data_IF_106335442261
#
_entry.id   IF_106335442261
#
_cell.length_a   1.000
_cell.length_b   1.000
_cell.length_c   1.000
_cell.angle_alpha   90.00
_cell.angle_beta   90.00
_cell.angle_gamma   90.00
#
_symmetry.space_group_name_H-M   'P 1'
#
loop_
_entity.id
_entity.type
_entity.pdbx_description
1 polymer ?
#
# COMPACT_ATOMS: atom_id res chain seq x y z
N UNK A 1 10.86 39.55 -5.32
CA UNK A 1 11.13 38.91 -5.76
C UNK A 1 9.98 37.38 -5.52
N UNK A 2 9.09 36.91 -5.70
CA UNK A 2 8.09 35.81 -5.08
C UNK A 2 8.69 34.66 -5.73
N UNK A 3 9.44 33.71 -5.00
CA UNK A 3 9.86 32.07 -5.02
C UNK A 3 8.77 31.84 -6.22
N UNK A 4 9.07 30.87 -7.22
CA UNK A 4 7.89 30.22 -7.71
C UNK A 4 7.06 29.62 -7.39
N UNK A 5 5.91 29.14 -7.31
CA UNK A 5 4.60 28.21 -6.66
C UNK A 5 5.78 27.01 -7.04
N UNK A 6 6.09 25.79 -5.98
CA UNK A 6 6.23 24.86 -6.09
C UNK A 6 4.94 24.20 -6.98
N UNK A 7 5.45 23.73 -8.42
CA UNK A 7 4.78 22.91 -9.08
C UNK A 7 4.93 21.53 -8.68
N UNK A 8 3.78 20.98 -7.82
CA UNK A 8 3.03 19.74 -7.15
C UNK A 8 2.95 18.79 -8.72
N UNK A 9 3.78 17.98 -9.14
CA UNK A 9 3.18 16.94 -10.05
C UNK A 9 2.77 15.81 -9.38
N UNK A 10 1.77 15.53 -9.86
CA UNK A 10 1.08 14.00 -8.97
C UNK A 10 0.39 13.48 -10.40
N UNK A 11 0.61 12.24 -10.08
CA UNK A 11 0.81 10.70 -11.23
C UNK A 11 0.35 9.16 -10.28
N UNK A 12 0.12 8.46 -11.17
CA UNK A 12 -0.73 7.40 -10.92
C UNK A 12 1.01 6.41 -10.87
N UNK A 13 1.24 6.04 -9.12
CA UNK A 13 2.53 5.58 -9.44
C UNK A 13 2.55 3.50 -9.96
N UNK A 14 1.53 3.19 -9.68
CA UNK A 14 0.76 1.99 -9.63
C UNK A 14 -0.19 2.12 -9.51
N UNK A 15 -0.94 0.68 -9.99
CA UNK A 15 -2.99 0.37 -10.54
C UNK A 15 -2.96 -0.74 -9.95
N UNK A 16 -3.54 -1.29 -9.89
CA UNK A 16 -4.40 -2.81 -9.94
C UNK A 16 -5.65 -2.82 -9.21
N UNK A 17 -5.69 -3.97 -8.66
CA UNK A 17 -6.66 -4.71 -7.31
C UNK A 17 -6.42 -5.25 -6.47
N UNK A 18 -6.74 -5.76 -5.69
CA UNK A 18 -6.72 -6.24 -4.26
C UNK A 18 -7.62 -7.08 -3.78
N UNK A 19 -7.26 -7.77 -3.05
CA UNK A 19 -8.31 -8.92 -2.25
C UNK A 19 -7.78 -9.37 -0.89
N UNK A 20 -8.83 -9.88 0.26
CA UNK A 20 -8.17 -9.95 1.45
C UNK A 20 -7.23 -11.12 1.33
N UNK A 21 -6.52 -11.33 2.20
CA UNK A 21 -5.50 -12.44 2.19
C UNK A 21 -6.20 -14.01 2.84
N UNK A 22 -7.24 -13.42 3.72
CA UNK A 22 -7.83 -14.79 4.52
C UNK A 22 -9.22 -14.62 4.04
N UNK A 23 -9.69 -15.47 3.37
CA UNK A 23 -11.19 -15.51 2.63
C UNK A 23 -11.76 -16.20 4.01
N UNK A 24 -13.13 -15.94 3.76
CA UNK A 24 -13.93 -16.38 5.21
C UNK A 24 -15.32 -17.12 4.52
N UNK A 25 -15.22 -18.78 5.16
CA UNK A 25 -16.93 -18.90 4.23
C UNK A 25 -17.93 -18.21 4.79
N UNK A 26 -19.08 -17.88 3.90
CA UNK A 26 -19.97 -17.08 4.04
C UNK A 26 -19.99 -15.65 3.88
N UNK A 27 -19.07 -15.05 4.00
CA UNK A 27 -18.39 -14.07 3.84
C UNK A 27 -18.25 -13.23 2.53
N UNK A 28 -18.52 -11.49 2.00
CA UNK A 28 -18.39 -11.58 0.68
C UNK A 28 -16.64 -10.55 1.26
N UNK A 29 -15.74 -10.26 0.24
CA UNK A 29 -14.30 -10.19 0.48
C UNK A 29 -14.73 -8.76 0.99
N UNK A 30 -15.40 -7.49 0.35
CA UNK A 30 -15.64 -6.31 1.12
C UNK A 30 -16.18 -6.50 2.70
N UNK A 31 -16.50 -7.38 3.02
CA UNK A 31 -16.99 -7.23 4.62
C UNK A 31 -15.57 -7.70 5.26
N UNK A 32 -14.99 -8.21 5.00
CA UNK A 32 -13.49 -8.81 5.56
C UNK A 32 -12.52 -7.88 5.66
N UNK A 33 -12.64 -7.18 4.64
CA UNK A 33 -11.81 -6.11 4.43
C UNK A 33 -11.96 -5.01 5.37
N UNK A 34 -13.10 -4.60 5.35
CA UNK A 34 -13.57 -3.55 5.94
C UNK A 34 -13.86 -3.62 7.83
N UNK A 35 -14.04 -4.84 8.17
CA UNK A 35 -13.78 -5.59 9.45
C UNK A 35 -12.10 -5.29 9.75
N UNK A 36 -11.47 -5.78 8.96
CA UNK A 36 -9.70 -5.84 9.14
C UNK A 36 -9.69 -4.36 9.39
N UNK A 37 -10.04 -3.60 8.39
CA UNK A 37 -9.55 -2.05 8.45
C UNK A 37 -10.17 -1.62 9.62
N UNK A 38 -11.30 -2.13 10.38
CA UNK A 38 -11.62 -1.10 11.72
C UNK A 38 -10.70 -1.89 12.84
N UNK A 39 -10.58 -3.51 12.92
CA UNK A 39 -9.69 -3.57 13.34
C UNK A 39 -8.26 -3.07 13.83
N UNK A 40 -8.24 -2.39 12.41
CA UNK A 40 -6.65 -1.87 12.70
C UNK A 40 -5.78 -2.82 11.94
N UNK A 41 -5.64 -3.96 11.29
CA UNK A 41 -4.70 -5.40 10.86
C UNK A 41 -5.26 -5.46 9.66
N UNK A 42 -5.40 -4.68 8.76
CA UNK A 42 -5.39 -4.97 7.20
C UNK A 42 -4.87 -6.34 6.74
N UNK A 43 -4.92 -7.15 5.60
CA UNK A 43 -4.33 -8.23 5.45
C UNK A 43 -4.51 -8.27 3.78
N UNK A 44 -3.50 -8.11 2.81
CA UNK A 44 -4.21 -7.82 1.29
C UNK A 44 -3.40 -8.60 0.61
N UNK A 45 -3.57 -8.90 -0.61
CA UNK A 45 -3.22 -9.59 -1.98
C UNK A 45 -3.09 -8.11 -2.48
N UNK A 46 -2.29 -7.68 -3.13
CA UNK A 46 -2.31 -6.66 -4.19
C UNK A 46 -1.75 -7.49 -5.73
N UNK A 47 -2.81 -6.78 -6.18
CA UNK A 47 -1.95 -7.20 -7.86
C UNK A 47 -1.85 -6.22 -9.08
N UNK A 48 -0.90 -5.03 -8.14
CA UNK A 48 -0.55 -3.77 -8.97
C UNK A 48 0.23 -4.23 -10.18
N UNK A 49 1.08 -3.02 -11.21
CA UNK A 49 2.12 -3.47 -12.02
C UNK A 49 3.56 -3.68 -10.90
N UNK A 50 3.77 -2.63 -9.87
CA UNK A 50 4.60 -2.55 -9.33
C UNK A 50 4.46 -2.87 -8.09
N UNK A 51 3.42 -3.72 -7.16
CA UNK A 51 3.50 -3.87 -5.88
C UNK A 51 2.40 -5.03 -5.96
N UNK A 52 2.82 -6.01 -5.69
CA UNK A 52 2.22 -7.45 -5.95
C UNK A 52 2.43 -8.21 -4.88
N UNK A 53 1.59 -9.57 -4.56
CA UNK A 53 1.69 -10.31 -3.38
C UNK A 53 0.93 -10.05 -2.24
N UNK A 54 1.71 -10.82 -0.64
CA UNK A 54 0.78 -10.17 -0.04
C UNK A 54 1.14 -9.33 0.95
N UNK A 55 0.88 -8.20 1.72
CA UNK A 55 0.85 -6.95 2.74
C UNK A 55 0.16 -7.10 4.13
N UNK A 56 0.71 -6.23 4.78
CA UNK A 56 -0.39 -6.13 6.10
C UNK A 56 -0.02 -4.68 6.45
N UNK A 57 -1.36 -3.93 6.71
CA UNK A 57 -1.12 -2.47 6.79
C UNK A 57 -2.36 -2.70 8.85
N UNK A 58 -1.22 -2.11 9.30
CA UNK A 58 -1.17 -2.18 10.68
C UNK A 58 -1.52 -0.78 11.76
N UNK A 59 -1.89 -0.66 12.05
CA UNK A 59 -2.59 0.60 13.18
C UNK A 59 -1.70 0.27 14.15
N UNK A 60 -0.69 1.42 14.74
CA UNK A 60 0.08 1.40 15.58
C UNK A 60 -0.50 2.18 16.60
N UNK A 61 -0.96 1.39 17.82
CA UNK A 61 -1.77 2.10 19.10
C UNK A 61 -0.85 2.47 20.36
N UNK A 62 0.37 2.61 19.95
CA UNK A 62 1.85 3.44 20.96
C UNK A 62 2.30 4.52 20.25
N UNK A 63 1.83 5.04 19.09
CA UNK A 63 2.08 6.22 18.09
C UNK A 63 1.34 7.39 18.88
N UNK A 64 2.21 8.61 18.79
CA UNK A 64 1.93 9.52 19.34
C UNK A 64 0.83 10.14 18.27
N UNK A 65 1.18 10.03 16.85
CA UNK A 65 0.01 10.43 16.10
C UNK A 65 -0.69 9.31 15.85
N UNK A 66 -2.60 10.05 16.01
CA UNK A 66 -3.73 8.91 15.83
C UNK A 66 -3.49 8.32 14.66
N UNK A 67 -3.38 8.63 13.83
CA UNK A 67 -3.51 7.70 12.32
C UNK A 67 -1.93 6.97 11.82
N UNK A 68 -1.16 6.71 12.73
CA UNK A 68 0.33 6.16 12.39
C UNK A 68 -0.40 4.65 11.64
N UNK A 69 0.17 4.25 10.80
CA UNK A 69 0.13 3.28 10.33
C UNK A 69 1.18 2.24 9.55
N UNK A 70 1.35 1.20 9.75
CA UNK A 70 2.47 0.62 9.16
C UNK A 70 2.30 -0.58 8.30
N UNK A 71 2.65 0.13 7.03
CA UNK A 71 2.75 -0.90 5.79
C UNK A 71 3.58 -1.92 6.06
N UNK A 72 3.52 -2.88 5.75
CA UNK A 72 4.67 -4.45 5.67
C UNK A 72 4.39 -5.17 4.74
N UNK A 73 5.73 -5.64 4.02
CA UNK A 73 5.52 -6.35 2.79
C UNK A 73 5.67 -7.98 3.64
N UNK A 74 4.97 -9.29 3.07
CA UNK A 74 5.19 -10.38 3.79
C UNK A 74 6.09 -11.21 3.16
N UNK A 75 6.86 -11.87 3.29
CA UNK A 75 7.94 -12.81 2.65
C UNK A 75 7.12 -13.96 1.87
N UNK A 76 7.20 -13.38 0.62
CA UNK A 76 6.11 -14.38 -0.72
C UNK A 76 7.14 -14.58 -1.70
N UNK A 77 6.24 -15.04 -2.99
CA UNK A 77 6.89 -15.32 -3.90
C UNK A 77 7.44 -13.54 -4.48
N UNK A 78 6.70 -12.59 -4.38
CA UNK A 78 6.67 -11.23 -4.75
C UNK A 78 7.90 -10.25 -4.19
N UNK A 79 8.26 -11.19 -2.77
CA UNK A 79 9.23 -10.59 -1.96
C UNK A 79 10.88 -10.11 -2.59
N UNK A 80 10.87 -8.66 -2.69
CA UNK A 80 12.36 -8.52 -2.80
C UNK A 80 13.58 -8.28 -1.83
N UNK A 81 14.42 -9.58 -2.53
CA UNK A 81 15.72 -9.34 -1.73
C UNK A 81 16.87 -8.72 -1.60
N UNK A 82 16.83 -7.83 -2.41
CA UNK A 82 17.87 -6.63 -2.63
C UNK A 82 17.13 -5.29 -2.50
N UNK A 83 18.42 -4.26 -2.36
CA UNK A 83 17.56 -2.93 -2.02
C UNK A 83 16.46 -2.57 -2.80
N UNK A 84 15.44 -1.82 -2.62
CA UNK A 84 14.23 -1.30 -3.34
C UNK A 84 14.11 0.20 -2.69
N UNK A 85 14.07 0.66 -3.97
CA UNK A 85 13.53 2.22 -3.91
C UNK A 85 12.43 2.46 -4.58
N UNK A 86 11.71 3.04 -4.31
CA UNK A 86 10.16 3.79 -4.95
C UNK A 86 10.44 4.90 -6.07
N UNK A 87 11.63 5.46 -5.76
CA UNK A 87 11.95 6.70 -6.74
C UNK A 87 12.49 6.28 -7.96
N UNK A 88 12.60 4.70 -7.99
CA UNK A 88 13.65 4.37 -8.81
C UNK A 88 12.67 4.32 -10.56
N UNK A 89 11.47 4.33 -9.67
CA UNK A 89 10.12 3.91 -10.41
C UNK A 89 9.41 4.76 -11.00
N UNK A 90 9.85 5.84 -10.70
CA UNK A 90 8.77 7.47 -11.06
C UNK A 90 8.37 7.50 -12.93
N UNK A 91 7.92 8.14 -12.98
CA UNK A 91 7.36 8.05 -15.02
C UNK A 91 8.41 8.60 -15.43
N UNK A 92 9.01 8.91 -16.09
CA UNK A 92 10.26 9.42 -17.42
C UNK A 92 9.17 10.45 -17.74
N UNK A 93 9.32 11.61 -17.05
CA UNK A 93 8.89 12.86 -18.20
C UNK A 93 10.14 13.13 -19.00
N UNK A 94 9.75 12.87 -20.38
CA UNK A 94 10.17 13.42 -21.50
C UNK A 94 10.04 14.97 -21.86
N UNK A 95 10.55 15.62 -21.42
CA UNK A 95 10.60 17.58 -21.89
C UNK A 95 10.13 17.20 -23.36
#
# INVERSE_FOLDING_TARGET
MQLPKAVHLIWTWDEGTYEPLHRQDGKEDDEILQQELDEGSLKIILHGQKLKGEFALVKMHTAKEKNAWLLIKHDDAHAVRSDYDAEDHLPIHHG
#
